data_IF_693522606974
#
_entry.id   IF_693522606974
#
_cell.length_a   1.000
_cell.length_b   1.000
_cell.length_c   1.000
_cell.angle_alpha   90.00
_cell.angle_beta   90.00
_cell.angle_gamma   90.00
#
_symmetry.space_group_name_H-M   'P 1'
#
loop_
_entity.id
_entity.type
_entity.pdbx_description
1 polymer ?
#
# COMPACT_ATOMS: atom_id res chain seq x y z
N UNK A 1 -22.13 4.97 11.82
CA UNK A 1 -22.09 4.73 10.20
C UNK A 1 -21.61 3.34 9.80
N UNK A 2 -22.24 2.87 8.78
CA UNK A 2 -22.87 1.45 8.49
C UNK A 2 -21.49 0.79 7.50
N UNK A 3 -21.26 0.03 7.70
CA UNK A 3 -20.46 -0.89 6.92
C UNK A 3 -19.88 -0.38 5.24
N UNK A 4 -20.92 -0.02 4.21
CA UNK A 4 -20.68 0.73 3.58
C UNK A 4 -20.14 2.03 3.38
N UNK A 5 -20.49 2.69 4.61
CA UNK A 5 -20.11 4.33 4.62
C UNK A 5 -18.26 3.77 5.31
N UNK A 6 -18.11 3.13 5.76
CA UNK A 6 -16.63 2.76 6.37
C UNK A 6 -15.77 2.91 5.06
N UNK A 7 -16.09 1.70 4.02
CA UNK A 7 -15.78 1.32 2.93
C UNK A 7 -15.37 2.45 2.17
N UNK A 8 -16.43 3.21 2.14
CA UNK A 8 -16.92 4.28 1.09
C UNK A 8 -15.39 4.88 1.00
N UNK A 9 -15.38 5.40 2.64
CA UNK A 9 -14.44 6.56 2.99
C UNK A 9 -12.92 5.71 3.08
N UNK A 10 -12.83 4.56 3.41
CA UNK A 10 -11.40 4.15 3.50
C UNK A 10 -11.11 3.75 2.01
N UNK A 11 -11.86 3.63 0.64
CA UNK A 11 -11.52 3.52 -0.32
C UNK A 11 -11.63 4.39 -1.15
N UNK A 12 -11.87 5.56 -0.96
CA UNK A 12 -11.75 7.11 -1.37
C UNK A 12 -10.30 7.89 -0.30
N UNK A 13 -9.72 7.33 0.37
CA UNK A 13 -8.51 7.96 1.04
C UNK A 13 -7.81 7.09 0.22
N UNK A 14 -7.90 5.57 0.07
CA UNK A 14 -6.58 4.89 -0.51
C UNK A 14 -6.53 5.56 -1.93
N UNK A 15 -7.45 5.88 -2.67
CA UNK A 15 -7.60 6.45 -4.08
C UNK A 15 -6.73 7.73 -4.14
N UNK A 16 -7.14 8.43 -2.80
CA UNK A 16 -6.49 9.76 -2.78
C UNK A 16 -4.54 9.53 -2.14
N UNK A 17 -4.23 8.90 -1.33
CA UNK A 17 -3.07 8.52 -0.94
C UNK A 17 -2.32 7.76 -1.97
N UNK A 18 -3.07 7.35 -2.70
CA UNK A 18 -2.39 6.26 -4.00
C UNK A 18 -1.21 6.84 -5.05
N UNK A 19 -1.79 7.88 -5.14
CA UNK A 19 -0.55 8.71 -6.32
C UNK A 19 0.25 9.27 -5.08
N UNK A 20 -0.17 9.69 -3.89
CA UNK A 20 1.06 10.55 -3.20
C UNK A 20 2.58 9.72 -2.61
N UNK A 21 1.86 8.42 -2.25
CA UNK A 21 2.83 7.49 -2.18
C UNK A 21 3.49 6.84 -3.74
N UNK A 22 3.33 6.74 -4.43
CA UNK A 22 3.92 6.73 -5.77
C UNK A 22 4.92 7.54 -6.47
N UNK A 23 4.32 9.16 -5.83
CA UNK A 23 4.78 10.34 -6.27
C UNK A 23 6.02 10.51 -5.87
N UNK A 24 5.92 10.25 -4.12
CA UNK A 24 6.75 10.06 -3.10
C UNK A 24 8.17 8.49 -3.40
N UNK A 25 7.78 7.96 -3.67
CA UNK A 25 8.74 6.26 -4.34
C UNK A 25 9.17 6.88 -5.37
N UNK A 26 8.70 7.37 -6.06
CA UNK A 26 9.34 7.96 -7.45
C UNK A 26 10.41 8.93 -7.05
N UNK A 27 10.09 10.03 -6.27
CA UNK A 27 11.23 10.99 -5.52
C UNK A 27 11.91 10.09 -5.06
N UNK A 28 11.62 9.28 -3.99
CA UNK A 28 13.17 8.35 -4.09
C UNK A 28 14.10 7.64 -4.80
N UNK A 29 13.76 7.06 -5.44
CA UNK A 29 14.48 6.68 -6.27
C UNK A 29 15.10 7.39 -7.45
N UNK A 30 14.57 8.12 -7.98
CA UNK A 30 15.18 9.38 -8.77
C UNK A 30 16.16 9.98 -8.15
N UNK A 31 16.07 10.44 -6.85
CA UNK A 31 17.33 10.70 -6.01
C UNK A 31 18.03 10.09 -5.25
N UNK A 32 18.07 8.87 -5.69
CA UNK A 32 19.01 7.46 -5.23
C UNK A 32 18.51 7.49 -3.11
N UNK A 33 17.43 7.83 -2.75
CA UNK A 33 16.83 8.05 -1.29
C UNK A 33 18.02 9.04 -0.50
N UNK A 34 18.68 10.32 -1.20
CA UNK A 34 19.18 10.93 -0.79
C UNK A 34 18.72 12.02 0.28
N UNK A 35 18.88 12.23 1.31
CA UNK A 35 18.14 12.52 2.24
C UNK A 35 17.30 12.45 3.31
N UNK A 36 17.51 13.41 4.53
CA UNK A 36 16.47 12.86 5.80
C UNK A 36 15.57 13.04 5.34
N UNK A 37 14.64 14.11 4.97
CA UNK A 37 13.49 14.65 4.58
C UNK A 37 12.16 13.95 3.66
N UNK A 38 13.06 13.33 2.33
CA UNK A 38 12.46 12.97 1.17
C UNK A 38 11.83 11.70 1.81
N UNK A 39 13.03 10.76 2.72
CA UNK A 39 12.52 9.00 3.63
C UNK A 39 11.62 9.59 4.71
N UNK A 40 11.68 10.34 4.99
CA UNK A 40 10.53 10.93 6.37
C UNK A 40 9.39 11.29 5.53
N UNK A 41 9.47 12.26 4.84
CA UNK A 41 7.83 12.39 3.84
C UNK A 41 7.66 11.30 3.78
N UNK A 42 8.05 10.18 2.95
CA UNK A 42 7.62 9.10 2.33
C UNK A 42 7.24 7.85 3.32
N UNK A 43 8.36 8.00 4.76
CA UNK A 43 6.83 6.88 5.51
C UNK A 43 5.92 7.43 6.26
N UNK A 44 6.04 8.94 6.63
CA UNK A 44 4.55 9.86 6.83
C UNK A 44 3.57 9.74 5.49
N UNK A 45 3.71 9.37 4.62
CA UNK A 45 2.46 9.06 3.54
C UNK A 45 1.71 7.79 3.74
N UNK A 46 3.16 6.78 3.56
CA UNK A 46 3.18 5.44 3.38
C UNK A 46 2.33 4.26 4.45
N UNK A 47 2.74 5.12 5.88
CA UNK A 47 2.48 4.86 6.91
C UNK A 47 0.71 4.60 7.33
N UNK A 48 0.05 5.94 7.09
CA UNK A 48 -1.28 5.98 6.78
C UNK A 48 -2.30 4.88 5.26
N UNK A 49 -1.14 5.08 4.49
CA UNK A 49 -1.86 4.24 3.28
C UNK A 49 -1.52 2.57 4.29
N UNK A 50 -0.57 1.91 4.62
CA UNK A 50 -0.47 0.66 5.01
C UNK A 50 -1.57 0.26 5.69
N UNK A 51 -1.93 1.24 6.76
CA UNK A 51 -3.05 0.59 7.92
C UNK A 51 -4.50 1.05 7.16
N UNK A 52 -4.62 1.89 5.88
CA UNK A 52 -5.87 1.81 5.20
C UNK A 52 -6.32 0.75 4.62
N UNK A 53 -4.87 -0.04 4.11
CA UNK A 53 -5.11 -1.40 3.34
C UNK A 53 -5.31 -2.70 4.55
N UNK A 54 -5.02 -2.20 5.88
CA UNK A 54 -5.23 -3.31 6.46
C UNK A 54 -6.65 -3.13 6.83
N UNK A 55 -7.34 -2.13 7.11
CA UNK A 55 -8.70 -1.67 7.55
C UNK A 55 -9.55 -1.80 6.33
N UNK A 56 -9.09 -1.57 5.00
CA UNK A 56 -10.05 -1.92 4.06
C UNK A 56 -10.11 -3.92 3.83
N UNK A 57 -9.23 -4.40 4.35
CA UNK A 57 -9.34 -5.89 4.00
C UNK A 57 -10.00 -6.47 5.45
N UNK A 58 -10.04 -5.58 6.59
CA UNK A 58 -10.78 -6.16 7.68
C UNK A 58 -12.03 -5.77 7.82
N UNK A 59 -12.34 -4.56 7.02
CA UNK A 59 -13.95 -4.58 6.72
C UNK A 59 -14.41 -5.18 5.85
N UNK A 60 -13.78 -6.08 4.51
CA UNK A 60 -14.32 -6.95 3.69
C UNK A 60 -14.14 -8.45 4.08
N UNK A 61 -13.52 -8.91 4.79
CA UNK A 61 -13.06 -9.60 5.34
C UNK A 61 -13.58 -10.02 6.84
N UNK A 62 -12.95 -9.41 8.22
CA UNK A 62 -13.40 -9.34 9.28
C UNK A 62 -12.36 -10.82 9.43
N UNK A 63 -11.51 -10.52 10.85
CA UNK A 63 -10.91 -11.30 11.50
C UNK A 63 -10.89 -13.12 11.77
N UNK A 64 -11.73 -13.20 11.75
CA UNK A 64 -12.03 -14.31 12.12
C UNK A 64 -12.67 -15.48 11.00
N UNK A 65 -12.55 -14.71 9.56
CA UNK A 65 -12.41 -15.66 8.18
C UNK A 65 -11.79 -14.91 7.13
N UNK A 66 -10.77 -14.27 7.45
CA UNK A 66 -9.92 -13.51 6.90
C UNK A 66 -9.11 -14.70 6.01
N UNK A 67 -8.31 -15.76 7.12
CA UNK A 67 -7.88 -17.20 6.19
C UNK A 67 -8.49 -17.76 5.04
N UNK A 68 -9.46 -18.35 5.60
CA UNK A 68 -10.62 -19.01 5.14
C UNK A 68 -11.11 -18.45 3.85
N UNK A 69 -11.33 -17.03 3.52
CA UNK A 69 -11.90 -16.27 2.36
C UNK A 69 -10.64 -16.36 1.28
N UNK A 70 -9.49 -15.79 2.01
CA UNK A 70 -8.20 -15.77 0.81
C UNK A 70 -7.91 -16.63 -0.12
N UNK A 71 -8.16 -18.43 0.23
CA UNK A 71 -8.17 -18.94 -0.80
C UNK A 71 -8.94 -18.80 -2.30
N UNK A 72 -9.99 -18.55 -1.61
CA UNK A 72 -11.16 -18.50 -2.61
C UNK A 72 -11.54 -17.13 -3.59
N UNK A 73 -10.09 -16.28 -3.37
CA UNK A 73 -10.40 -14.54 -4.20
C UNK A 73 -9.54 -15.04 -5.61
N UNK A 74 -10.03 -14.29 -6.10
CA UNK A 74 -9.36 -14.10 -8.03
C UNK A 74 -8.13 -13.91 -7.75
N UNK A 75 -7.37 -14.46 -8.21
CA UNK A 75 -5.65 -14.80 -8.86
C UNK A 75 -4.76 -13.39 -8.25
N UNK A 76 -5.47 -12.05 -9.34
CA UNK A 76 -4.98 -10.85 -8.71
C UNK A 76 -5.30 -10.32 -7.90
N UNK A 77 -6.25 -10.64 -7.08
CA UNK A 77 -6.23 -9.97 -5.38
C UNK A 77 -5.64 -10.82 -4.77
N UNK A 78 -5.07 -12.14 -4.87
CA UNK A 78 -4.93 -12.69 -4.13
C UNK A 78 -3.30 -12.44 -4.17
N UNK A 79 -2.64 -12.23 -5.28
CA UNK A 79 -1.15 -11.60 -6.11
C UNK A 79 -1.14 -10.05 -5.58
N UNK A 80 -1.71 -9.43 -5.15
CA UNK A 80 -2.13 -8.22 -4.69
C UNK A 80 -1.67 -8.09 -3.21
N UNK A 81 -2.38 -9.26 -2.35
CA UNK A 81 -2.11 -9.58 -1.06
C UNK A 81 -0.46 -9.81 -0.55
N UNK A 82 0.23 -10.75 -1.80
CA UNK A 82 1.06 -11.31 -1.14
C UNK A 82 2.22 -10.01 -1.78
N UNK A 83 1.96 -9.21 -2.81
CA UNK A 83 2.88 -8.13 -2.94
C UNK A 83 2.32 -7.26 -1.61
N UNK A 84 1.52 -6.98 -0.51
CA UNK A 84 1.35 -6.14 0.04
C UNK A 84 2.31 -6.61 1.53
N UNK A 85 1.96 -8.32 1.50
CA UNK A 85 2.63 -8.40 2.84
C UNK A 85 4.35 -8.24 2.43
N UNK A 86 4.93 -8.49 1.25
CA UNK A 86 6.50 -8.18 0.64
C UNK A 86 6.81 -7.24 1.37
N UNK A 87 6.00 -6.25 0.13
CA UNK A 87 6.02 -4.37 0.95
C UNK A 87 6.35 -4.14 2.30
N UNK A 88 5.28 -4.36 2.59
CA UNK A 88 5.35 -4.44 4.52
C UNK A 88 6.59 -4.56 5.43
N UNK A 89 6.65 -6.00 5.16
CA UNK A 89 8.32 -6.69 5.49
C UNK A 89 8.90 -5.57 5.08
N UNK A 90 9.72 -6.07 3.86
CA UNK A 90 10.27 -4.96 3.31
C UNK A 90 10.68 -3.71 3.77
N UNK A 91 9.13 -2.74 3.80
CA UNK A 91 9.56 -1.52 4.42
C UNK A 91 9.76 -1.44 5.81
N UNK A 92 9.26 -2.66 6.43
CA UNK A 92 10.11 -2.49 8.13
C UNK A 92 11.23 -2.91 8.30
N UNK A 93 11.95 -3.75 7.64
CA UNK A 93 13.31 -3.98 7.54
C UNK A 93 14.06 -2.87 6.85
N UNK A 94 13.73 -2.07 5.75
CA UNK A 94 14.56 -1.12 5.56
C UNK A 94 14.62 0.12 6.53
N UNK A 95 13.49 -0.11 6.92
CA UNK A 95 13.31 1.51 8.07
C UNK A 95 14.50 1.69 9.20
N UNK A 96 14.46 -0.04 9.72
CA UNK A 96 15.11 -0.03 10.63
C UNK A 96 16.35 -0.25 10.10
N UNK A 97 16.99 -0.63 9.15
CA UNK A 97 18.37 -0.42 8.25
C UNK A 97 18.67 0.70 8.84
N UNK A 98 18.28 1.68 8.02
CA UNK A 98 17.91 3.12 7.73
C UNK A 98 18.36 3.96 9.24
N UNK A 99 17.72 3.37 10.47
CA UNK A 99 17.67 4.11 11.18
C UNK A 99 19.11 3.97 12.40
N UNK A 100 19.47 2.78 12.14
CA UNK A 100 20.55 2.09 12.27
C UNK A 100 21.83 2.37 11.98
N UNK A 101 22.13 2.72 10.29
CA UNK A 101 22.99 3.12 9.39
C UNK A 101 22.78 4.40 9.29
N UNK A 102 22.01 5.23 8.95
CA UNK A 102 21.59 6.39 8.02
C UNK A 102 21.69 6.05 6.75
N UNK A 103 22.30 5.21 6.30
CA UNK A 103 22.12 5.07 4.53
C UNK A 103 21.07 4.38 3.41
N UNK A 104 21.12 4.18 2.49
CA UNK A 104 20.44 3.17 1.81
C UNK A 104 20.50 1.93 1.70
N UNK A 105 19.95 1.41 1.89
CA UNK A 105 20.54 -0.37 1.55
C UNK A 105 19.79 -1.40 0.48
N UNK A 106 20.72 -2.00 -0.22
CA UNK A 106 20.29 -3.02 -1.43
C UNK A 106 18.62 -3.23 -1.11
N UNK A 107 18.30 -3.06 0.53
CA UNK A 107 17.18 -4.08 0.39
C UNK A 107 15.92 -2.60 0.40
N UNK A 108 16.10 -1.48 0.46
CA UNK A 108 15.55 -0.34 0.07
C UNK A 108 15.15 -0.49 -1.50
N UNK A 109 15.86 -0.23 -2.15
CA UNK A 109 15.85 -1.22 -3.66
C UNK A 109 14.90 -2.10 -4.02
N UNK A 110 15.46 -3.14 -2.59
CA UNK A 110 14.09 -4.11 -3.29
C UNK A 110 12.89 -4.10 -2.90
N UNK A 111 12.85 -3.07 -1.79
CA UNK A 111 11.41 -2.96 -1.51
C UNK A 111 10.93 -1.80 -2.28
N UNK A 112 11.42 -0.77 -2.98
CA UNK A 112 10.80 0.04 -4.12
C UNK A 112 10.44 -0.82 -5.14
N UNK A 113 11.31 -1.62 -5.92
CA UNK A 113 10.48 -2.35 -6.67
C UNK A 113 9.47 -3.03 -6.56
N UNK A 114 9.21 -3.90 -5.55
CA UNK A 114 8.00 -4.72 -4.79
C UNK A 114 7.06 -3.82 -4.40
N UNK A 115 7.23 -2.28 -4.23
CA UNK A 115 6.42 -1.82 -3.52
C UNK A 115 5.99 -1.10 -5.12
N UNK A 116 6.48 -0.56 -6.47
CA UNK A 116 5.80 0.19 -7.70
C UNK A 116 5.44 -1.70 -8.25
N UNK A 117 5.47 -2.88 -8.05
CA UNK A 117 4.56 -3.93 -8.76
C UNK A 117 3.62 -4.23 -8.24
N UNK A 118 3.52 -3.61 -6.73
CA UNK A 118 2.34 -3.54 -5.57
C UNK A 118 1.11 -2.47 -6.41
N UNK A 119 1.38 -1.61 -6.36
CA UNK A 119 1.36 0.21 -7.17
C UNK A 119 0.62 -0.02 -8.15
N UNK A 120 0.96 -0.65 -8.81
CA UNK A 120 0.61 -1.12 -10.44
C UNK A 120 -0.33 -2.35 -10.60
N UNK A 121 -0.61 -3.07 -9.56
CA UNK A 121 -1.51 -3.74 -9.21
C UNK A 121 -2.76 -3.49 -8.87
N UNK A 122 -2.25 -2.29 -7.76
CA UNK A 122 -3.28 -1.78 -7.01
C UNK A 122 -4.42 -0.90 -7.92
N UNK A 123 -3.33 -0.19 -9.36
CA UNK A 123 -4.47 0.72 -9.94
C UNK A 123 -5.16 -0.44 -10.87
N UNK A 124 -4.73 -1.42 -11.06
CA UNK A 124 -5.36 -2.34 -12.27
C UNK A 124 -6.21 -2.92 -11.05
N UNK A 125 -6.70 -3.49 -9.73
CA UNK A 125 -7.45 -3.24 -8.91
C UNK A 125 -8.60 -2.49 -8.48
N UNK A 126 -8.06 -1.44 -8.38
CA UNK A 126 -9.33 0.08 -8.28
C UNK A 126 -9.81 0.41 -9.73
N UNK A 127 -9.28 0.24 -10.99
CA UNK A 127 -9.94 1.04 -12.37
C UNK A 127 -10.73 -0.38 -12.46
N UNK A 128 -11.23 -1.68 -12.09
CA UNK A 128 -12.18 -2.97 -12.09
C UNK A 128 -12.94 -2.62 -11.09
N UNK A 129 -12.69 -1.84 -10.55
CA UNK A 129 -13.79 -1.10 -9.84
C UNK A 129 -13.76 0.37 -9.40
N UNK A 130 -13.80 0.80 -10.59
CA UNK A 130 -14.04 2.39 -10.61
C UNK A 130 -15.51 2.87 -10.40
N UNK A 131 -16.47 2.05 -10.97
CA UNK A 131 -18.23 2.15 -10.28
C UNK A 131 -18.51 2.57 -9.07
N UNK A 132 -17.31 1.89 -8.21
CA UNK A 132 -17.59 1.96 -6.79
C UNK A 132 -17.65 3.53 -6.28
N UNK A 133 -16.66 4.22 -7.19
CA UNK A 133 -16.35 5.63 -6.35
C UNK A 133 -17.54 6.85 -7.39
N UNK A 134 -18.06 6.16 -8.74
CA UNK A 134 -19.33 6.65 -9.05
C UNK A 134 -20.37 6.79 -8.15
N UNK A 135 -21.13 8.24 -8.21
CA UNK A 135 -22.21 8.65 -7.58
C UNK A 135 -23.12 7.54 -8.30
N UNK A 136 -24.29 6.83 -7.25
CA UNK A 136 -25.26 6.71 -8.09
C UNK A 136 -26.40 7.95 -8.45
N UNK A 137 -27.01 8.62 -9.73
CA UNK A 137 -27.37 9.46 -9.97
C UNK A 137 -29.09 8.99 -9.51
#
# INVERSE_FOLDING_TARGET
MTKAQKLKICDWTLAILLPIVLASSIQLEATSSSGFFPVIFHIIVALPFMCLVVWHIYLHFQWKKWLTKFSKLKIPTRILWWLYILTFISGVATFIHWLLSNEHSPLGGVHGKIGFIMIAFAIGHTIKRIKFFKKKK
#
